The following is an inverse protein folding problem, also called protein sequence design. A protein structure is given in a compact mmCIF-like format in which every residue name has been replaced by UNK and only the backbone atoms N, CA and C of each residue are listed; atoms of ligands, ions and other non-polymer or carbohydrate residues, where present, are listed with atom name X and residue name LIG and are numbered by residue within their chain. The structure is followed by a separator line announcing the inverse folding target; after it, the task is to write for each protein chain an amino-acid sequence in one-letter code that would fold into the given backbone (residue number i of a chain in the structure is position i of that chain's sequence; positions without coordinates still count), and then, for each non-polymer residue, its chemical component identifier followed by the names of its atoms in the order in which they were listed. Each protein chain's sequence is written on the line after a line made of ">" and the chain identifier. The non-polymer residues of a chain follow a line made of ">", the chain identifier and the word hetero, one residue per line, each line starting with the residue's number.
data_IF_354748954341
#
_entry.id   IF_354748954341
#
_cell.length_a   1.000
_cell.length_b   1.000
_cell.length_c   1.000
_cell.angle_alpha   90.00
_cell.angle_beta   90.00
_cell.angle_gamma   90.00
#
_symmetry.space_group_name_H-M   'P 1'
#
loop_
_entity.id
_entity.type
_entity.pdbx_description
1 polymer ?
#
# COMPACT_ATOMS: atom_id res chain seq x y z
N UNK A 1 9.35 -33.89 -7.02
CA UNK A 1 10.96 -33.61 -6.38
C UNK A 1 11.17 -31.95 -6.13
N UNK A 2 10.52 -30.66 -5.57
CA UNK A 2 10.48 -29.24 -5.70
C UNK A 2 11.96 -29.04 -5.22
N UNK A 3 12.52 -28.18 -5.91
CA UNK A 3 13.35 -27.43 -5.75
C UNK A 3 13.40 -26.01 -4.98
N UNK A 4 13.49 -25.48 -3.85
CA UNK A 4 13.42 -24.59 -4.27
C UNK A 4 15.33 -23.31 -3.97
N UNK A 5 14.87 -22.34 -4.44
CA UNK A 5 16.24 -21.74 -4.75
C UNK A 5 15.98 -20.74 -4.13
N UNK A 6 16.79 -19.71 -3.05
CA UNK A 6 16.15 -18.80 -2.03
C UNK A 6 17.78 -17.46 -1.97
N UNK A 7 17.37 -16.29 -2.31
CA UNK A 7 18.04 -15.21 -2.06
C UNK A 7 17.92 -14.53 -1.42
N UNK A 8 19.43 -14.19 -0.30
CA UNK A 8 19.21 -13.46 0.62
C UNK A 8 20.49 -12.14 0.27
N UNK A 9 20.42 -11.15 1.35
CA UNK A 9 21.62 -10.36 0.98
C UNK A 9 22.02 -10.02 3.01
N UNK A 10 23.07 -10.24 2.88
CA UNK A 10 23.77 -10.10 4.05
C UNK A 10 24.47 -8.87 4.52
N UNK A 11 24.75 -8.30 5.71
CA UNK A 11 25.72 -6.97 5.78
C UNK A 11 26.85 -7.51 6.73
N UNK A 12 28.39 -7.32 6.20
CA UNK A 12 28.44 -8.55 7.68
C UNK A 12 30.36 -7.46 7.65
N UNK A 13 30.82 -7.11 8.85
CA UNK A 13 31.43 -6.43 9.03
C UNK A 13 32.83 -7.79 9.14
N UNK A 14 33.12 -8.37 8.72
CA UNK A 14 34.22 -9.43 8.37
C UNK A 14 34.29 -9.88 7.55
N UNK A 15 34.87 -10.84 7.04
CA UNK A 15 35.99 -11.58 5.68
C UNK A 15 34.29 -12.60 5.83
N UNK A 16 34.72 -13.27 6.99
CA UNK A 16 33.74 -14.71 7.17
C UNK A 16 32.58 -14.81 7.28
N UNK A 17 31.65 -14.99 6.10
CA UNK A 17 30.19 -15.74 6.43
C UNK A 17 30.10 -17.30 7.09
N UNK A 18 29.43 -17.63 7.99
CA UNK A 18 29.18 -19.05 8.64
C UNK A 18 28.11 -19.41 8.51
N UNK A 19 27.60 -20.33 8.45
CA UNK A 19 25.98 -20.66 8.35
C UNK A 19 25.37 -20.70 9.34
N UNK A 20 25.81 -20.08 10.39
CA UNK A 20 25.24 -19.45 11.62
C UNK A 20 24.52 -18.31 11.45
N UNK A 21 25.51 -17.36 10.47
CA UNK A 21 24.84 -16.02 10.28
C UNK A 21 23.80 -15.79 9.04
N UNK A 22 22.92 -16.99 8.49
CA UNK A 22 22.15 -16.74 8.02
C UNK A 22 21.17 -17.46 8.43
N UNK A 23 20.19 -16.23 8.96
CA UNK A 23 19.00 -16.75 9.82
C UNK A 23 17.85 -16.25 8.29
N UNK A 24 17.39 -17.75 7.46
CA UNK A 24 16.33 -17.41 6.91
C UNK A 24 15.49 -17.07 7.63
N UNK A 25 14.38 -15.55 7.12
CA UNK A 25 13.23 -15.27 7.99
C UNK A 25 12.14 -16.49 7.88
N UNK A 26 11.19 -16.19 8.54
CA UNK A 26 9.89 -17.35 7.85
C UNK A 26 9.61 -17.03 6.63
N UNK A 27 9.15 -18.26 5.91
CA UNK A 27 8.43 -17.70 4.66
C UNK A 27 7.24 -16.88 4.94
N UNK A 28 7.66 -15.73 3.69
CA UNK A 28 5.83 -14.91 3.79
C UNK A 28 5.03 -15.71 3.29
N UNK A 29 4.06 -16.04 4.21
CA UNK A 29 2.96 -16.70 3.92
C UNK A 29 2.35 -15.83 1.86
N UNK A 30 2.44 -16.71 1.35
CA UNK A 30 1.96 -16.15 0.11
C UNK A 30 0.61 -15.67 -0.08
N UNK A 31 0.30 -14.59 -0.64
CA UNK A 31 -0.69 -13.74 -0.29
C UNK A 31 -1.86 -14.52 -0.76
N UNK A 32 -2.19 -15.66 -0.45
CA UNK A 32 -3.39 -16.62 -0.95
C UNK A 32 -4.63 -16.54 0.30
N UNK A 33 -5.06 -15.47 -0.26
CA UNK A 33 -6.74 -15.28 0.27
C UNK A 33 -6.72 -15.51 2.03
N UNK A 34 -7.12 -14.58 2.97
CA UNK A 34 -7.83 -15.07 3.86
C UNK A 34 -8.77 -15.69 3.79
N UNK A 35 -8.69 -16.90 4.16
CA UNK A 35 -9.62 -17.90 4.42
C UNK A 35 -9.27 -18.65 5.75
N UNK A 36 -10.31 -17.86 7.04
CA UNK A 36 -10.40 -18.61 7.96
C UNK A 36 -9.37 -18.86 9.34
N UNK A 37 -9.12 -17.41 10.23
CA UNK A 37 -9.80 -17.62 11.65
C UNK A 37 -8.69 -18.41 12.37
N UNK A 38 -8.16 -17.44 12.66
CA UNK A 38 -7.25 -17.40 14.24
C UNK A 38 -7.13 -15.46 14.24
N UNK A 39 -7.91 -14.90 15.45
CA UNK A 39 -8.49 -13.91 16.50
C UNK A 39 -6.91 -13.59 16.99
N UNK A 40 -6.64 -12.70 16.30
CA UNK A 40 -5.80 -11.56 16.95
C UNK A 40 -6.28 -10.17 16.37
N UNK A 41 -6.60 -9.31 17.32
CA UNK A 41 -7.75 -8.16 17.28
C UNK A 41 -6.76 -6.60 16.45
N UNK A 42 -6.83 -6.18 15.21
CA UNK A 42 -6.19 -5.23 14.62
C UNK A 42 -7.34 -4.76 14.34
N UNK A 43 -8.24 -3.56 14.88
CA UNK A 43 -9.29 -2.56 14.08
C UNK A 43 -8.85 -1.96 12.71
N UNK A 44 -8.82 -2.87 11.78
CA UNK A 44 -8.76 -2.26 10.82
C UNK A 44 -10.70 -2.24 9.95
N UNK A 45 -11.33 -1.11 10.23
CA UNK A 45 -12.57 -0.96 10.30
C UNK A 45 -13.08 -0.53 8.66
N UNK A 46 -12.38 -1.55 7.86
CA UNK A 46 -12.91 -1.45 6.50
C UNK A 46 -14.52 -1.34 6.39
N UNK A 47 -14.98 -0.48 6.37
CA UNK A 47 -16.40 -0.35 5.79
C UNK A 47 -16.65 -0.32 4.19
N UNK A 48 -17.01 -1.97 4.41
CA UNK A 48 -17.33 -2.40 3.14
C UNK A 48 -18.60 -1.60 2.18
N UNK A 49 -18.53 -0.85 1.89
CA UNK A 49 -19.53 -0.98 0.59
C UNK A 49 -18.72 -1.25 -0.91
N UNK A 50 -18.54 -2.79 -0.72
CA UNK A 50 -18.61 -2.97 -2.04
C UNK A 50 -19.61 -2.74 -2.95
N UNK A 51 -19.57 -2.30 -4.31
CA UNK A 51 -20.32 -3.40 -5.54
C UNK A 51 -18.95 -3.62 -6.29
N UNK A 52 -18.92 -4.90 -6.37
CA UNK A 52 -18.35 -6.15 -7.43
C UNK A 52 -17.40 -5.03 -8.73
N UNK A 53 -16.85 -3.96 -8.44
CA UNK A 53 -15.64 -3.58 -9.73
C UNK A 53 -14.46 -4.77 -9.60
N UNK A 54 -14.13 -4.91 -10.65
CA UNK A 54 -13.26 -5.91 -10.34
C UNK A 54 -11.70 -5.43 -9.60
N UNK A 55 -11.29 -5.80 -9.23
CA UNK A 55 -10.38 -4.59 -7.93
C UNK A 55 -8.89 -4.00 -9.05
N UNK A 56 -9.53 -3.02 -9.54
CA UNK A 56 -8.33 -2.04 -10.39
C UNK A 56 -6.83 -2.42 -9.59
N UNK A 57 -5.78 -3.32 -10.35
CA UNK A 57 -4.53 -3.93 -10.05
C UNK A 57 -3.89 -3.06 -10.47
N UNK A 58 -4.22 -1.95 -11.21
CA UNK A 58 -3.19 -0.92 -11.93
C UNK A 58 -2.38 -0.17 -10.71
N UNK A 59 -1.10 0.45 -11.19
CA UNK A 59 -0.53 1.51 -10.06
C UNK A 59 -1.25 2.22 -9.96
N UNK A 60 -2.23 2.97 -10.98
CA UNK A 60 -2.25 4.12 -10.94
C UNK A 60 -3.50 3.66 -9.35
N UNK A 61 -4.26 3.32 -9.19
CA UNK A 61 -5.57 2.54 -8.41
C UNK A 61 -5.26 2.49 -6.95
N UNK A 62 -3.75 1.90 -6.87
CA UNK A 62 -2.61 1.33 -5.81
C UNK A 62 -2.12 2.83 -5.22
N UNK A 63 -2.29 3.83 -6.21
CA UNK A 63 -1.30 4.95 -5.72
C UNK A 63 -2.42 5.85 -5.16
N UNK A 64 -3.70 5.80 -5.80
CA UNK A 64 -4.66 6.43 -5.36
C UNK A 64 -5.06 6.31 -3.96
N UNK A 65 -5.17 5.07 -3.76
CA UNK A 65 -5.82 4.57 -2.33
C UNK A 65 -4.81 4.73 -1.73
N UNK A 66 -3.08 4.34 -1.56
CA UNK A 66 -2.31 4.77 -0.93
C UNK A 66 -2.57 6.34 -0.46
N UNK A 67 -2.36 7.22 -1.11
CA UNK A 67 -2.61 8.83 -0.97
C UNK A 67 -3.88 8.78 -0.23
N UNK A 68 -5.42 8.62 -0.39
CA UNK A 68 -6.31 9.09 0.07
C UNK A 68 -5.90 8.43 1.56
N UNK A 69 -5.40 7.20 1.92
CA UNK A 69 -4.82 6.66 3.48
C UNK A 69 -4.28 7.39 3.90
N UNK A 70 -3.31 7.86 3.55
CA UNK A 70 -2.39 8.62 4.15
C UNK A 70 -2.92 10.31 4.17
N UNK A 71 -3.70 10.47 3.88
CA UNK A 71 -4.65 11.68 3.89
C UNK A 71 -5.52 11.70 4.91
N UNK A 72 -6.51 10.76 5.23
CA UNK A 72 -7.39 10.50 6.49
C UNK A 72 -5.89 10.29 7.52
N UNK A 73 -5.25 9.22 7.64
CA UNK A 73 -4.06 9.00 8.88
C UNK A 73 -3.77 10.47 9.19
N UNK A 74 -3.32 11.10 8.09
CA UNK A 74 -2.98 13.03 8.85
C UNK A 74 -3.91 13.71 9.18
N UNK A 75 -5.51 12.94 9.52
CA UNK A 75 -6.00 13.78 9.63
C UNK A 75 -6.54 15.17 8.49
N UNK A 76 -6.53 14.67 7.56
CA UNK A 76 -7.06 15.58 6.43
C UNK A 76 -6.03 16.56 6.27
N UNK A 77 -5.04 16.58 7.26
CA UNK A 77 -3.69 18.03 7.34
C UNK A 77 -2.68 17.49 5.90
N UNK A 78 -3.58 18.30 5.35
CA UNK A 78 -1.98 18.12 3.73
C UNK A 78 -0.83 17.99 4.17
N UNK A 79 -0.43 19.31 5.09
CA UNK A 79 1.12 19.54 5.21
C UNK A 79 2.00 17.91 5.71
N UNK A 80 0.98 17.46 6.73
CA UNK A 80 1.34 16.43 7.26
C UNK A 80 1.41 15.51 6.37
N UNK A 81 0.35 14.38 5.43
CA UNK A 81 -0.12 13.69 4.59
C UNK A 81 1.44 14.03 3.52
N UNK A 82 1.67 15.44 2.94
CA UNK A 82 2.92 15.36 1.79
C UNK A 82 3.95 15.17 2.79
N UNK A 83 4.40 15.71 4.11
CA UNK A 83 5.38 14.97 4.44
C UNK A 83 5.50 13.33 4.80
N UNK A 84 4.56 12.93 5.16
CA UNK A 84 4.25 11.71 5.14
C UNK A 84 4.87 10.96 4.29
N UNK A 85 4.10 11.11 2.80
CA UNK A 85 4.29 10.57 1.72
C UNK A 85 5.62 10.84 0.92
N UNK A 86 6.69 11.88 1.23
CA UNK A 86 8.08 12.44 0.68
C UNK A 86 7.43 13.62 -0.37
N UNK A 87 6.31 13.95 -0.76
CA UNK A 87 6.00 14.30 -1.56
C UNK A 87 5.71 16.07 -1.40
N UNK A 88 5.54 16.90 -2.37
CA UNK A 88 5.69 18.07 -2.09
C UNK A 88 4.14 18.20 -2.08
N UNK A 89 3.43 19.19 -1.47
CA UNK A 89 2.10 19.93 -1.21
C UNK A 89 1.26 19.94 -2.73
N UNK A 90 1.98 20.51 -3.20
CA UNK A 90 1.23 20.53 -5.03
C UNK A 90 1.19 19.57 -5.40
N UNK A 91 2.00 18.14 -5.53
CA UNK A 91 1.75 17.51 -6.27
C UNK A 91 0.58 16.51 -5.18
N UNK A 92 0.42 16.26 -3.98
CA UNK A 92 -0.44 16.04 -3.15
C UNK A 92 -1.73 16.21 -3.66
N UNK A 93 -2.23 17.43 -3.65
CA UNK A 93 -3.55 18.43 -4.13
C UNK A 93 -3.88 17.77 -5.60
N UNK A 94 -2.80 17.26 -6.52
CA UNK A 94 -2.86 16.92 -7.73
C UNK A 94 -3.45 15.55 -7.43
N UNK A 95 -3.07 14.85 -6.60
CA UNK A 95 -3.74 13.11 -6.34
C UNK A 95 -4.98 13.74 -5.81
N UNK A 96 -5.18 14.24 -4.92
CA UNK A 96 -6.32 13.78 -4.24
C UNK A 96 -7.37 14.51 -4.95
N UNK A 97 -7.03 15.28 -6.14
CA UNK A 97 -8.06 16.34 -7.24
C UNK A 97 -8.35 15.28 -8.37
N UNK A 98 -7.60 14.16 -8.29
CA UNK A 98 -7.46 13.63 -9.76
C UNK A 98 -8.11 12.08 -9.32
N UNK A 99 -8.12 12.10 -7.72
CA UNK A 99 -9.20 10.95 -7.18
C UNK A 99 -10.36 11.38 -6.93
N UNK A 100 -11.22 12.11 -7.26
CA UNK A 100 -11.98 12.42 -6.95
C UNK A 100 -13.26 12.15 -7.74
N UNK A 101 -14.69 11.93 -7.93
CA UNK A 101 -15.66 11.60 -8.80
C UNK A 101 -15.43 13.06 -10.05
N UNK A 102 -15.01 12.63 -10.70
CA UNK A 102 -15.16 13.98 -11.96
C UNK A 102 -16.61 14.26 -12.11
N UNK A 103 -17.35 14.86 -11.52
CA UNK A 103 -18.45 15.34 -11.79
C UNK A 103 -18.82 16.45 -12.95
N UNK A 104 -19.04 15.60 -14.45
CA UNK A 104 -18.68 16.45 -15.26
C UNK A 104 -20.14 17.46 -15.51
N UNK A 105 -19.69 18.67 -14.78
CA UNK A 105 -20.48 20.40 -14.82
C UNK A 105 -20.21 20.55 -16.00
N UNK A 106 -21.48 19.71 -17.05
CA UNK A 106 -21.14 20.27 -18.34
C UNK A 106 -22.43 22.15 -18.13
N UNK A 107 -20.93 23.15 -18.48
CA UNK A 107 -20.95 24.30 -18.68
C UNK A 107 -21.98 24.67 -19.82
N UNK A 108 -23.33 24.42 -20.00
CA UNK A 108 -24.30 24.66 -20.84
C UNK A 108 -24.38 26.58 -21.19
N UNK A 109 -23.61 26.98 -21.90
CA UNK A 109 -23.65 28.42 -22.55
C UNK A 109 -24.82 28.71 -23.07
N UNK A 110 -26.02 29.47 -22.31
CA UNK A 110 -27.28 29.73 -23.10
C UNK A 110 -26.65 31.01 -24.42
#
# INVERSE_FOLDING_TARGET
>A
MSHTVRAMTLFCNGSVVLPEHVVFPPDLEPDRARSDNVKSVSMFTSNNKEPGAAIDLSLESAVKRHVQLVFEQANQKQRRAAKLLGISRSALARHLRDGGPKVKHGWSKK
#
